data_IF_910935612711
#
_entry.id   IF_910935612711
#
_cell.length_a   1.000
_cell.length_b   1.000
_cell.length_c   1.000
_cell.angle_alpha   90.00
_cell.angle_beta   90.00
_cell.angle_gamma   90.00
#
_symmetry.space_group_name_H-M   'P 1'
#
loop_
_entity.id
_entity.type
_entity.pdbx_description
1 polymer ?
#
# COMPACT_ATOMS: atom_id res chain seq x y z
N UNK A 1 -1.38 -0.81 12.12
CA UNK A 1 -0.76 -0.58 11.27
C UNK A 1 -1.15 0.67 10.93
N UNK A 2 -0.35 1.63 10.74
CA UNK A 2 -0.46 3.30 10.81
C UNK A 2 -0.33 3.58 9.50
N UNK A 3 -1.99 4.48 9.42
CA UNK A 3 -2.26 5.63 8.50
C UNK A 3 -1.91 7.15 8.43
N UNK A 4 -0.96 7.09 6.96
CA UNK A 4 -0.33 8.53 6.51
C UNK A 4 -0.92 9.08 5.23
N UNK A 5 -1.40 10.03 4.97
CA UNK A 5 -1.56 11.16 4.15
C UNK A 5 -0.68 10.72 2.93
N UNK A 6 -1.25 11.04 1.86
CA UNK A 6 -0.17 10.87 0.50
C UNK A 6 0.84 11.95 0.65
N UNK A 7 0.07 13.29 1.30
CA UNK A 7 0.79 14.49 1.32
C UNK A 7 2.35 14.37 2.66
N UNK A 8 1.80 13.62 3.59
CA UNK A 8 2.82 13.31 4.76
C UNK A 8 4.18 12.28 4.14
N UNK A 9 3.49 11.25 3.59
CA UNK A 9 4.43 10.41 2.84
C UNK A 9 5.40 10.81 1.85
N UNK A 10 4.94 11.89 1.08
CA UNK A 10 5.72 12.55 0.12
C UNK A 10 6.58 13.81 0.83
N UNK A 11 6.15 14.99 1.91
CA UNK A 11 6.80 15.67 2.51
C UNK A 11 8.01 14.88 3.07
N UNK A 12 7.89 14.03 3.71
CA UNK A 12 8.99 12.95 4.55
C UNK A 12 9.38 11.23 4.13
N UNK A 13 9.79 11.37 3.15
CA UNK A 13 9.73 10.17 2.29
C UNK A 13 10.50 8.84 3.40
N UNK A 14 11.42 9.92 3.43
CA UNK A 14 12.32 8.54 4.67
C UNK A 14 11.79 7.96 6.01
N UNK A 15 11.33 9.18 6.56
CA UNK A 15 10.50 8.76 7.80
C UNK A 15 9.44 7.83 7.69
N UNK A 16 8.81 8.10 6.39
CA UNK A 16 7.42 7.17 6.25
C UNK A 16 8.41 5.48 5.82
N UNK A 17 9.78 5.53 5.08
CA UNK A 17 10.30 3.90 5.06
C UNK A 17 10.69 3.67 6.45
N UNK A 18 11.15 3.99 7.77
CA UNK A 18 11.83 3.88 8.75
C UNK A 18 10.88 3.39 9.71
N UNK A 19 9.38 4.18 9.31
CA UNK A 19 8.28 3.54 10.10
C UNK A 19 7.78 2.53 9.57
N UNK A 20 7.81 2.25 8.29
CA UNK A 20 7.37 0.69 7.41
C UNK A 20 8.50 -0.36 8.13
N UNK A 21 9.93 -0.26 8.54
CA UNK A 21 10.32 -1.01 9.13
C UNK A 21 9.91 -1.47 10.48
N UNK A 22 9.24 -0.83 11.03
CA UNK A 22 8.52 -1.21 12.07
C UNK A 22 7.02 -1.94 12.30
N UNK A 23 6.51 -2.03 10.69
CA UNK A 23 5.53 -2.73 10.31
C UNK A 23 4.50 -1.86 9.97
N UNK A 24 3.49 -2.20 8.82
CA UNK A 24 2.98 -1.64 7.92
C UNK A 24 2.08 -0.46 8.24
N UNK A 25 2.51 0.39 7.07
CA UNK A 25 2.03 1.79 6.51
C UNK A 25 0.89 1.46 5.36
N UNK A 26 -0.20 2.07 5.60
CA UNK A 26 -1.19 2.74 5.04
C UNK A 26 -0.82 4.01 3.93
N UNK A 27 -0.92 4.07 3.25
CA UNK A 27 -0.90 5.28 2.40
C UNK A 27 -2.23 5.89 2.14
N UNK A 28 -3.15 6.86 2.43
CA UNK A 28 -4.79 7.24 1.86
C UNK A 28 -4.25 8.10 1.31
N UNK A 29 -5.54 8.62 -0.10
CA UNK A 29 -5.31 9.92 -0.70
C UNK A 29 -6.83 9.42 -0.73
N UNK A 30 -7.50 10.88 -1.17
CA UNK A 30 -9.00 11.56 -1.43
C UNK A 30 -8.89 10.75 -2.83
N UNK A 31 -10.33 10.19 -2.96
CA UNK A 31 -10.56 9.75 -4.35
C UNK A 31 -9.59 9.06 -5.26
N UNK A 32 -8.35 7.91 -4.59
CA UNK A 32 -7.68 7.22 -5.01
C UNK A 32 -7.65 5.81 -4.23
N UNK A 33 -6.98 4.86 -4.94
CA UNK A 33 -6.89 3.41 -4.14
C UNK A 33 -5.67 4.10 -3.08
N UNK A 34 -6.20 3.36 -1.89
CA UNK A 34 -4.81 3.13 -0.84
C UNK A 34 -3.51 2.16 -1.38
N UNK A 35 -2.74 2.77 -0.57
CA UNK A 35 -0.93 2.17 -0.79
C UNK A 35 -0.60 1.19 0.74
N UNK A 36 -0.11 0.42 0.40
CA UNK A 36 0.91 -0.09 1.86
C UNK A 36 2.30 0.23 1.25
N UNK A 37 3.09 0.79 2.39
CA UNK A 37 4.34 0.49 2.45
C UNK A 37 4.85 -0.73 3.33
N UNK A 38 5.56 -1.97 3.30
CA UNK A 38 6.02 -2.61 4.06
C UNK A 38 7.81 -2.81 3.85
N UNK A 39 8.37 -3.62 4.74
CA UNK A 39 9.72 -4.09 4.71
C UNK A 39 9.71 -5.10 3.34
N UNK A 40 10.22 -5.70 3.12
CA UNK A 40 10.87 -6.48 1.88
C UNK A 40 10.73 -7.60 2.95
N UNK A 41 11.29 -8.16 3.95
CA UNK A 41 10.79 -9.43 4.27
C UNK A 41 9.50 -9.41 5.09
N UNK A 42 8.71 -8.34 5.83
CA UNK A 42 7.19 -8.65 5.71
C UNK A 42 6.46 -8.63 4.66
N UNK A 43 6.94 -8.16 3.39
CA UNK A 43 6.19 -8.64 2.09
C UNK A 43 6.06 -9.57 1.34
N UNK A 44 7.95 -10.78 1.44
CA UNK A 44 7.67 -11.92 1.56
C UNK A 44 7.10 -12.79 2.08
N UNK A 45 7.01 -12.41 3.48
CA UNK A 45 6.43 -13.05 4.94
C UNK A 45 4.95 -13.39 4.36
N UNK A 46 4.07 -12.31 4.07
CA UNK A 46 3.22 -12.23 3.53
C UNK A 46 2.53 -12.70 1.65
N UNK A 47 3.78 -12.50 1.10
CA UNK A 47 3.29 -13.19 -0.07
C UNK A 47 3.66 -15.14 -0.16
N UNK A 48 4.34 -15.42 0.30
CA UNK A 48 4.55 -17.02 0.86
C UNK A 48 2.80 -17.66 1.80
N UNK A 49 2.65 -16.76 2.57
CA UNK A 49 1.66 -17.45 2.93
C UNK A 49 0.00 -16.99 1.96
N UNK A 50 0.17 -16.10 0.84
CA UNK A 50 -0.69 -16.25 0.10
C UNK A 50 -1.05 -16.92 -1.29
N UNK A 51 0.21 -17.75 -1.40
CA UNK A 51 0.25 -18.92 -2.31
C UNK A 51 -1.05 -19.64 -2.14
N UNK A 52 -1.44 -19.81 -1.37
CA UNK A 52 -2.98 -20.61 -1.06
C UNK A 52 -4.21 -20.44 -2.14
N UNK A 53 -4.59 -18.69 -2.31
CA UNK A 53 -5.72 -18.52 -3.03
C UNK A 53 -4.98 -17.73 -4.38
N UNK A 54 -5.89 -17.65 -5.49
CA UNK A 54 -5.64 -16.55 -5.88
C UNK A 54 -6.53 -15.40 -6.43
N UNK A 55 -6.23 -15.01 -6.12
CA UNK A 55 -7.02 -13.06 -5.89
C UNK A 55 -7.23 -12.92 -7.52
N UNK A 56 -9.05 -12.28 -7.24
CA UNK A 56 -9.79 -12.30 -8.72
C UNK A 56 -9.44 -10.98 -9.29
N UNK A 57 -9.35 -11.11 -10.56
CA UNK A 57 -8.76 -9.80 -11.12
C UNK A 57 -9.87 -8.65 -10.93
N UNK A 58 -9.72 -7.52 -10.08
CA UNK A 58 -10.78 -6.55 -10.41
C UNK A 58 -10.66 -5.85 -11.40
N UNK A 59 -11.88 -5.47 -12.29
CA UNK A 59 -12.53 -5.03 -13.43
C UNK A 59 -11.84 -3.53 -13.57
N UNK A 60 -10.82 -3.31 -14.25
CA UNK A 60 -10.60 -1.88 -14.41
C UNK A 60 -11.70 -1.22 -15.10
N UNK A 61 -12.24 -0.37 -14.07
CA UNK A 61 -12.69 1.43 -14.28
C UNK A 61 -12.37 1.64 -15.44
N UNK A 62 -12.92 1.66 -16.83
CA UNK A 62 -13.88 2.39 -17.53
C UNK A 62 -13.67 3.30 -17.07
N UNK A 63 -12.69 4.70 -17.38
CA UNK A 63 -12.93 6.31 -17.92
C UNK A 63 -13.90 6.49 -18.94
N UNK A 64 -15.34 6.73 -18.14
CA UNK A 64 -15.80 7.45 -19.46
C UNK A 64 -15.96 8.47 -19.80
N UNK A 65 -15.04 9.08 -21.10
CA UNK A 65 -15.04 10.17 -21.37
C UNK A 65 -16.49 11.05 -21.78
N UNK A 66 -16.24 11.97 -21.23
CA UNK A 66 -17.58 12.80 -20.99
C UNK A 66 -17.68 13.77 -22.74
#
# INVERSE_FOLDING_TARGET
MRKVTFTEAILNPVKAFEAAANGPILITRRNRCAAVILSVDEYERLTKLNVAEPVPARPRRRLIPR
#
